data_IF_263282920300
#
_entry.id   IF_263282920300
#
_cell.length_a   1.000
_cell.length_b   1.000
_cell.length_c   1.000
_cell.angle_alpha   90.00
_cell.angle_beta   90.00
_cell.angle_gamma   90.00
#
_symmetry.space_group_name_H-M   'P 1'
#
loop_
_entity.id
_entity.type
_entity.pdbx_description
1 polymer ?
#
# COMPACT_ATOMS: atom_id res chain seq x y z
N UNK A 1 10.01 -13.42 -21.61
CA UNK A 1 10.82 -12.66 -21.15
C UNK A 1 11.93 -11.65 -21.93
N UNK A 2 12.02 -12.06 -23.35
CA UNK A 2 12.73 -11.75 -24.39
C UNK A 2 12.42 -10.47 -24.95
N UNK A 3 11.02 -10.21 -24.90
CA UNK A 3 10.36 -8.95 -25.39
C UNK A 3 10.86 -7.54 -25.42
N UNK A 4 10.80 -7.61 -23.93
CA UNK A 4 10.68 -6.19 -22.95
C UNK A 4 12.54 -5.87 -23.35
N UNK A 5 13.35 -6.92 -22.51
CA UNK A 5 14.92 -6.41 -23.11
C UNK A 5 14.83 -5.90 -24.49
N UNK A 6 14.43 -6.49 -26.05
CA UNK A 6 14.84 -6.00 -27.02
C UNK A 6 14.49 -4.84 -26.66
N UNK A 7 13.26 -4.48 -26.79
CA UNK A 7 12.36 -2.83 -26.37
C UNK A 7 13.08 -1.95 -25.64
N UNK A 8 14.06 -2.44 -24.43
CA UNK A 8 14.77 -1.29 -23.54
C UNK A 8 16.04 -1.36 -24.47
N UNK A 9 16.74 -1.88 -25.29
CA UNK A 9 17.71 -2.26 -25.61
C UNK A 9 17.26 -1.47 -27.22
N UNK A 10 16.69 -1.45 -27.54
CA UNK A 10 16.11 -0.62 -28.71
C UNK A 10 15.91 1.24 -29.05
N UNK A 11 15.30 1.19 -27.40
CA UNK A 11 14.92 2.47 -26.83
C UNK A 11 16.45 2.99 -26.30
N UNK A 12 17.38 2.36 -25.48
CA UNK A 12 18.38 2.85 -25.62
C UNK A 12 19.10 3.32 -26.92
N UNK A 13 19.31 2.63 -27.90
CA UNK A 13 19.70 2.92 -29.19
C UNK A 13 18.89 3.98 -29.39
N UNK A 14 18.12 4.19 -29.48
CA UNK A 14 16.91 5.41 -30.21
C UNK A 14 17.31 6.59 -29.48
N UNK A 15 17.40 6.68 -28.04
CA UNK A 15 17.87 7.84 -27.61
C UNK A 15 19.36 7.73 -27.56
N UNK A 16 20.54 6.84 -27.54
CA UNK A 16 21.53 7.46 -27.58
C UNK A 16 22.70 7.81 -28.54
N UNK A 17 21.83 7.17 -29.75
CA UNK A 17 22.25 7.35 -31.34
C UNK A 17 21.81 8.98 -31.52
N UNK A 18 21.40 9.51 -31.41
CA UNK A 18 21.26 11.42 -31.62
C UNK A 18 21.97 12.02 -30.69
N UNK A 19 21.65 11.60 -29.40
CA UNK A 19 22.76 11.83 -28.00
C UNK A 19 24.23 11.96 -28.60
N UNK A 20 24.79 10.76 -29.08
CA UNK A 20 26.19 10.65 -29.57
C UNK A 20 26.62 11.41 -30.89
N UNK A 21 25.80 11.47 -31.76
CA UNK A 21 25.88 12.41 -32.97
C UNK A 21 26.30 14.04 -32.58
N UNK A 22 24.92 14.45 -31.60
CA UNK A 22 25.02 16.28 -30.80
C UNK A 22 26.61 16.01 -29.91
N UNK A 23 26.73 15.11 -29.06
CA UNK A 23 28.28 14.67 -27.99
C UNK A 23 29.16 14.81 -29.22
N UNK A 24 28.81 14.23 -30.62
CA UNK A 24 30.84 14.35 -31.39
C UNK A 24 30.33 15.66 -32.17
N UNK A 25 29.82 16.48 -32.86
CA UNK A 25 29.77 17.49 -33.19
C UNK A 25 30.08 18.44 -31.76
N UNK A 26 29.26 18.92 -30.91
CA UNK A 26 29.88 19.69 -30.05
C UNK A 26 31.24 19.63 -29.64
N UNK A 27 31.12 17.79 -29.12
CA UNK A 27 33.03 17.64 -28.81
C UNK A 27 34.44 18.43 -30.32
N UNK A 28 33.69 18.10 -31.29
CA UNK A 28 34.43 19.18 -32.54
C UNK A 28 34.41 20.79 -32.64
N UNK A 29 33.23 21.11 -31.72
CA UNK A 29 33.19 22.53 -31.73
C UNK A 29 33.90 23.03 -30.67
N UNK A 30 34.21 22.72 -29.35
CA UNK A 30 34.67 22.86 -28.34
C UNK A 30 36.05 21.86 -27.55
N UNK A 31 36.88 22.29 -27.28
CA UNK A 31 38.09 21.75 -26.94
C UNK A 31 38.31 20.96 -25.58
N UNK A 32 36.71 22.06 -24.88
CA UNK A 32 37.08 22.27 -23.19
C UNK A 32 35.70 21.10 -22.86
N UNK A 33 35.20 20.86 -24.05
CA UNK A 33 33.94 20.06 -23.94
C UNK A 33 34.49 18.32 -24.08
N UNK A 34 35.44 18.76 -25.56
CA UNK A 34 36.09 16.93 -25.40
C UNK A 34 36.85 16.20 -24.33
N UNK A 35 37.69 17.39 -24.10
CA UNK A 35 38.13 17.23 -22.67
C UNK A 35 37.24 16.66 -21.35
N UNK A 36 36.19 17.38 -21.27
CA UNK A 36 35.52 16.63 -20.30
C UNK A 36 35.13 15.47 -20.78
N UNK A 37 34.33 14.97 -21.85
CA UNK A 37 33.55 13.94 -22.25
C UNK A 37 35.01 13.06 -22.13
N UNK A 38 35.57 13.28 -22.54
CA UNK A 38 37.15 12.10 -22.64
C UNK A 38 37.57 11.84 -21.05
N UNK A 39 37.50 12.63 -20.13
CA UNK A 39 37.82 12.37 -18.61
C UNK A 39 36.57 11.72 -17.80
N UNK A 40 35.51 12.07 -18.53
CA UNK A 40 33.98 11.67 -18.17
C UNK A 40 34.29 10.17 -18.17
N UNK A 41 34.46 9.41 -19.63
CA UNK A 41 34.61 8.20 -20.02
C UNK A 41 36.00 7.84 -18.99
N UNK A 42 36.93 8.01 -19.12
CA UNK A 42 37.47 7.51 -18.30
C UNK A 42 37.53 7.43 -16.60
N UNK A 43 36.90 8.39 -15.96
CA UNK A 43 35.88 8.76 -14.90
C UNK A 43 35.28 7.47 -14.96
N UNK A 44 34.33 7.25 -15.39
CA UNK A 44 33.38 5.47 -15.75
C UNK A 44 34.05 4.83 -15.74
N UNK A 45 35.33 4.81 -16.19
CA UNK A 45 36.09 2.90 -16.89
C UNK A 45 36.79 2.68 -15.61
N UNK A 46 37.44 3.67 -14.38
CA UNK A 46 37.92 3.47 -13.45
C UNK A 46 37.03 3.22 -12.15
N UNK A 47 36.14 3.62 -12.54
CA UNK A 47 35.02 3.69 -11.29
C UNK A 47 34.56 2.02 -11.33
N UNK A 48 34.10 1.33 -12.81
CA UNK A 48 33.77 0.04 -13.18
C UNK A 48 35.00 -0.90 -12.31
N UNK A 49 36.25 -0.55 -13.45
CA UNK A 49 37.13 -1.58 -12.46
C UNK A 49 37.48 -1.58 -11.27
N UNK A 50 37.55 -0.51 -10.33
CA UNK A 50 37.43 -0.61 -9.09
C UNK A 50 36.60 -0.71 -8.37
N UNK A 51 35.34 -1.03 -8.77
CA UNK A 51 34.19 -1.83 -8.43
C UNK A 51 34.23 -3.37 -8.38
N UNK A 52 35.04 -3.63 -9.96
CA UNK A 52 34.96 -4.81 -10.00
C UNK A 52 36.09 -5.42 -9.62
N UNK A 53 37.31 -4.62 -9.34
CA UNK A 53 38.57 -5.03 -8.05
C UNK A 53 37.62 -5.47 -7.23
N UNK A 54 37.31 -4.58 -6.65
CA UNK A 54 36.65 -4.90 -4.77
C UNK A 54 35.55 -6.01 -4.61
N UNK A 55 34.92 -6.69 -5.79
CA UNK A 55 34.39 -7.30 -5.65
C UNK A 55 35.07 -8.60 -6.11
N UNK A 56 35.70 -9.01 -7.13
CA UNK A 56 36.28 -10.49 -7.27
C UNK A 56 37.29 -10.31 -7.20
N UNK A 57 38.73 -9.58 -6.45
CA UNK A 57 39.80 -9.79 -5.94
C UNK A 57 40.43 -10.02 -7.06
N UNK A 58 40.38 -9.44 -7.85
CA UNK A 58 41.74 -9.62 -9.04
C UNK A 58 41.77 -8.52 -9.86
N UNK A 59 43.04 -7.70 -9.70
CA UNK A 59 43.58 -6.43 -10.53
C UNK A 59 43.77 -6.32 -11.83
N UNK A 60 42.74 -6.76 -12.63
CA UNK A 60 42.83 -6.51 -13.82
C UNK A 60 43.28 -4.68 -13.91
N UNK A 61 44.73 -4.77 -14.49
CA UNK A 61 45.55 -3.92 -14.53
C UNK A 61 44.92 -3.50 -16.28
N UNK A 62 43.72 -2.65 -16.37
CA UNK A 62 43.59 -2.08 -17.76
C UNK A 62 44.15 -0.79 -18.61
N UNK A 63 45.33 -0.36 -19.39
CA UNK A 63 46.20 0.32 -19.76
C UNK A 63 45.29 1.12 -19.78
N UNK A 64 45.32 1.91 -20.04
CA UNK A 64 44.12 3.62 -20.54
C UNK A 64 44.56 3.93 -21.78
N UNK A 65 44.39 3.25 -22.66
CA UNK A 65 45.16 4.00 -23.57
C UNK A 65 43.92 5.44 -24.11
N UNK A 66 44.42 6.46 -24.67
CA UNK A 66 43.30 7.26 -25.15
C UNK A 66 42.54 7.05 -25.91
N UNK A 67 41.33 6.80 -25.53
CA UNK A 67 40.29 6.16 -26.00
C UNK A 67 39.76 7.02 -27.51
N UNK A 68 40.13 6.26 -28.94
CA UNK A 68 39.43 6.86 -30.21
C UNK A 68 38.11 7.80 -29.52
N UNK A 69 38.28 9.13 -30.06
CA UNK A 69 37.29 9.80 -29.76
C UNK A 69 35.72 9.48 -29.82
N UNK A 70 35.24 9.14 -31.23
CA UNK A 70 34.23 8.05 -31.74
C UNK A 70 33.64 7.03 -30.10
N UNK A 71 34.52 6.64 -30.07
CA UNK A 71 34.29 5.59 -28.94
C UNK A 71 34.22 5.78 -27.70
N UNK A 72 34.49 7.22 -27.27
CA UNK A 72 34.45 7.90 -26.18
C UNK A 72 33.26 8.55 -25.74
N UNK A 73 33.02 9.14 -27.01
CA UNK A 73 31.55 9.76 -27.08
C UNK A 73 30.31 8.84 -27.42
N UNK A 74 30.93 7.69 -28.11
CA UNK A 74 29.66 6.56 -28.17
C UNK A 74 29.27 6.21 -27.04
N UNK A 75 30.35 5.86 -26.23
CA UNK A 75 30.52 5.41 -24.39
C UNK A 75 29.62 6.29 -23.96
N UNK A 76 30.00 8.07 -24.02
CA UNK A 76 29.36 8.66 -22.59
C UNK A 76 27.99 9.28 -23.33
N UNK A 77 27.44 8.88 -24.60
CA UNK A 77 25.90 8.99 -24.87
C UNK A 77 25.09 7.85 -24.43
N UNK A 78 25.54 6.56 -24.13
CA UNK A 78 25.15 5.56 -23.69
C UNK A 78 24.68 5.40 -22.20
N UNK A 79 25.76 6.20 -21.37
CA UNK A 79 25.79 6.23 -20.19
C UNK A 79 24.85 7.37 -19.89
N UNK A 80 24.84 8.41 -20.53
CA UNK A 80 23.72 9.40 -20.57
C UNK A 80 22.28 9.14 -20.96
N UNK A 81 22.38 8.10 -21.64
CA UNK A 81 20.95 7.55 -21.94
C UNK A 81 20.39 6.84 -21.00
N UNK A 82 21.11 5.89 -20.40
CA UNK A 82 21.10 4.94 -19.22
C UNK A 82 20.46 5.79 -17.96
N UNK A 83 21.57 6.97 -17.58
CA UNK A 83 21.22 7.89 -16.08
C UNK A 83 19.83 8.76 -16.45
N UNK A 84 19.51 8.96 -17.71
CA UNK A 84 18.15 9.53 -17.91
C UNK A 84 17.40 9.10 -17.59
N UNK A 85 17.14 7.79 -17.79
CA UNK A 85 15.97 6.74 -18.01
C UNK A 85 15.89 5.99 -16.77
N UNK A 86 17.33 5.49 -16.07
CA UNK A 86 16.99 5.57 -14.38
C UNK A 86 16.80 6.37 -13.94
N UNK A 87 16.87 7.67 -13.90
CA UNK A 87 16.43 9.05 -13.08
C UNK A 87 15.07 9.22 -13.39
N UNK A 88 14.01 8.82 -14.27
CA UNK A 88 12.58 9.52 -14.88
C UNK A 88 12.43 7.96 -14.33
N UNK A 89 12.33 6.76 -14.45
CA UNK A 89 12.16 5.75 -13.89
C UNK A 89 11.95 5.70 -12.06
N UNK A 90 13.34 6.17 -11.38
CA UNK A 90 13.18 6.29 -10.70
C UNK A 90 12.23 7.45 -9.88
N UNK A 91 11.73 8.50 -10.38
CA UNK A 91 11.21 9.89 -9.91
C UNK A 91 9.95 9.49 -10.23
N UNK A 92 9.67 8.62 -11.32
CA UNK A 92 8.47 8.13 -11.02
C UNK A 92 7.94 6.74 -10.22
N UNK A 93 8.40 5.95 -9.90
CA UNK A 93 8.26 5.00 -8.97
C UNK A 93 8.20 5.76 -7.44
N UNK A 94 9.10 7.07 -6.83
CA UNK A 94 9.16 7.36 -6.05
C UNK A 94 7.54 8.42 -5.76
N UNK A 95 7.28 8.84 -7.16
CA UNK A 95 6.16 9.53 -7.30
C UNK A 95 4.76 8.89 -6.64
N UNK A 96 4.85 7.44 -7.40
CA UNK A 96 3.68 6.87 -7.49
C UNK A 96 4.15 6.21 -6.13
N UNK A 97 4.68 5.57 -5.20
CA UNK A 97 4.71 5.55 -3.69
C UNK A 97 4.32 6.73 -3.08
N UNK A 98 4.75 7.45 -2.98
CA UNK A 98 3.95 9.27 -2.18
C UNK A 98 2.81 9.34 -2.66
N UNK A 99 2.31 9.18 -3.70
CA UNK A 99 0.63 8.92 -4.55
C UNK A 99 -0.11 8.13 -3.69
N UNK A 100 0.13 7.23 -3.96
CA UNK A 100 -0.24 5.84 -3.03
C UNK A 100 -0.45 5.54 -2.06
N UNK A 101 0.57 6.49 -1.31
CA UNK A 101 0.82 6.65 0.51
C UNK A 101 -0.69 7.20 1.01
N UNK A 102 -0.61 8.69 0.03
CA UNK A 102 -1.76 9.43 0.87
C UNK A 102 -2.96 8.77 0.27
N UNK A 103 -3.24 7.66 -0.81
CA UNK A 103 -4.49 7.23 -1.04
C UNK A 103 -4.84 5.97 -0.19
N UNK A 104 -4.18 5.42 0.29
CA UNK A 104 -4.12 4.65 0.99
C UNK A 104 -4.61 4.64 2.37
N UNK A 105 -3.58 5.78 3.15
CA UNK A 105 -4.32 6.64 4.65
C UNK A 105 -5.58 6.82 4.38
N UNK A 106 -6.40 7.43 2.93
CA UNK A 106 -7.44 7.85 2.92
C UNK A 106 -8.35 6.66 2.94
N UNK A 107 -8.02 5.55 2.58
CA UNK A 107 -9.12 4.38 1.99
C UNK A 107 -8.91 3.85 4.09
N UNK A 108 -7.77 3.67 4.40
CA UNK A 108 -7.88 3.51 5.89
C UNK A 108 -8.80 4.53 7.08
N UNK A 109 -8.88 5.47 6.86
CA UNK A 109 -9.64 5.87 7.59
C UNK A 109 -11.26 6.01 7.25
N UNK A 110 -11.42 5.68 6.21
CA UNK A 110 -13.15 5.05 5.64
C UNK A 110 -12.84 3.90 5.87
N UNK A 111 -12.05 2.72 5.90
CA UNK A 111 -12.29 1.74 7.00
C UNK A 111 -12.90 1.64 8.35
N UNK A 112 -11.92 2.94 9.34
CA UNK A 112 -11.83 2.93 10.66
C UNK A 112 -13.79 3.60 10.45
N UNK A 113 -13.75 4.16 9.76
CA UNK A 113 -15.09 5.29 10.05
C UNK A 113 -16.37 3.94 9.75
N UNK A 114 -16.26 2.94 8.87
CA UNK A 114 -17.47 1.73 8.79
C UNK A 114 -16.91 1.05 9.79
N UNK A 115 -15.96 0.62 10.47
CA UNK A 115 -15.75 -0.12 11.85
C UNK A 115 -16.80 0.82 13.19
N UNK A 116 -16.14 2.02 13.02
CA UNK A 116 -16.68 2.23 14.25
C UNK A 116 -18.33 3.11 14.10
N UNK A 117 -18.72 3.17 13.02
CA UNK A 117 -20.51 3.15 12.55
C UNK A 117 -21.01 1.56 12.97
N UNK A 118 -20.12 0.49 12.61
CA UNK A 118 -20.88 -0.51 13.08
C UNK A 118 -21.08 -1.29 14.42
N UNK A 119 -19.69 -0.52 15.38
CA UNK A 119 -19.72 -0.96 16.17
C UNK A 119 -20.86 0.42 17.18
N UNK A 120 -21.27 1.21 16.90
CA UNK A 120 -22.44 1.75 17.38
C UNK A 120 -23.49 1.13 17.12
N UNK A 121 -23.95 0.86 15.95
CA UNK A 121 -25.11 -0.18 15.79
C UNK A 121 -25.07 -1.50 16.55
N UNK A 122 -24.23 -2.37 16.58
CA UNK A 122 -23.82 -3.11 17.78
C UNK A 122 -24.16 -3.29 19.69
N UNK A 123 -23.77 -1.72 19.53
CA UNK A 123 -23.85 -1.21 21.06
C UNK A 123 -25.63 -0.74 20.97
N UNK A 124 -25.84 -0.29 20.21
CA UNK A 124 -27.72 0.40 20.17
C UNK A 124 -28.37 -1.40 20.12
N UNK A 125 -28.31 -2.00 19.29
CA UNK A 125 -28.96 -3.26 19.26
C UNK A 125 -28.55 -3.87 20.66
N UNK A 126 -27.73 -3.54 21.23
CA UNK A 126 -27.29 -4.03 22.44
C UNK A 126 -28.59 -4.34 23.34
N UNK A 127 -28.66 -2.02 23.70
CA UNK A 127 -29.48 -1.83 24.09
C UNK A 127 -30.97 -2.10 24.26
N UNK A 128 -31.51 -1.95 22.37
CA UNK A 128 -32.36 -2.60 22.63
C UNK A 128 -32.88 -4.43 22.91
N UNK A 129 -32.17 -4.90 22.70
CA UNK A 129 -32.11 -6.55 23.71
C UNK A 129 -32.36 -6.43 25.11
N UNK A 130 -31.64 -5.37 25.68
CA UNK A 130 -31.83 -5.01 27.33
C UNK A 130 -32.89 -5.01 27.35
N UNK A 131 -33.54 -3.69 26.54
CA UNK A 131 -34.29 -3.06 26.64
C UNK A 131 -35.91 -4.51 26.76
N UNK A 132 -35.69 -4.86 25.66
CA UNK A 132 -36.59 -6.38 25.53
C UNK A 132 -36.78 -7.15 26.12
N UNK A 133 -35.70 -7.74 26.78
CA UNK A 133 -35.49 -8.42 27.81
C UNK A 133 -35.96 -8.33 29.16
N UNK A 134 -35.81 -6.54 29.73
CA UNK A 134 -36.43 -5.93 30.74
C UNK A 134 -38.19 -6.22 30.42
N UNK A 135 -38.74 -5.40 29.71
CA UNK A 135 -40.08 -6.08 29.39
C UNK A 135 -40.83 -7.06 29.65
N UNK A 136 -40.07 -8.50 29.05
CA UNK A 136 -40.57 -9.78 29.27
C UNK A 136 -40.79 -10.07 30.62
N UNK A 137 -39.41 -9.73 31.45
CA UNK A 137 -39.49 -10.35 32.61
C UNK A 137 -40.65 -9.27 33.59
N UNK A 138 -40.97 -8.17 32.89
CA UNK A 138 -42.12 -7.42 34.15
C UNK A 138 -43.20 -7.68 33.15
N UNK A 139 -43.57 -8.03 32.02
CA UNK A 139 -44.58 -9.02 31.42
C UNK A 139 -44.78 -10.46 32.54
N UNK A 140 -43.92 -10.94 32.86
CA UNK A 140 -43.49 -12.32 33.46
C UNK A 140 -43.72 -11.87 34.86
N UNK A 141 -43.46 -10.84 35.06
CA UNK A 141 -44.14 -10.72 36.76
C UNK A 141 -45.63 -10.82 36.75
N UNK A 142 -46.27 -10.03 36.28
CA UNK A 142 -47.94 -9.46 36.00
C UNK A 142 -48.78 -11.32 35.67
N UNK A 143 -47.85 -11.72 34.40
CA UNK A 143 -48.80 -12.76 35.02
C UNK A 143 -48.65 -13.99 35.96
N UNK A 144 -47.55 -13.85 36.78
CA UNK A 144 -47.02 -14.53 37.62
C UNK A 144 -48.24 -13.65 39.14
N UNK A 145 -47.90 -12.87 39.03
CA UNK A 145 -49.18 -12.26 40.17
C UNK A 145 -50.85 -12.65 39.77
N UNK A 146 -51.04 -11.94 38.67
CA UNK A 146 -52.54 -12.31 38.05
C UNK A 146 -52.33 -13.83 38.39
N UNK A 147 -52.10 -14.69 38.29
CA UNK A 147 -52.13 -16.44 38.21
C UNK A 147 -52.10 -16.56 40.16
N UNK A 148 -51.30 -16.02 40.44
CA UNK A 148 -51.76 -16.00 42.20
C UNK A 148 -53.01 -15.14 42.76
N UNK A 149 -53.40 -14.36 42.12
CA UNK A 149 -54.37 -13.74 42.86
C UNK A 149 -55.26 -14.61 42.32
N UNK A 150 -55.29 -15.47 41.20
CA UNK A 150 -56.77 -16.58 40.53
C UNK A 150 -56.96 -17.73 41.24
N UNK A 151 -55.57 -18.20 41.87
CA UNK A 151 -55.73 -19.20 42.53
C UNK A 151 -56.20 -18.69 44.36
N UNK A 152 -55.67 -17.60 44.86
CA UNK A 152 -56.22 -17.29 46.39
C UNK A 152 -57.62 -16.81 45.99
N UNK A 153 -58.16 -16.38 44.67
CA UNK A 153 -59.71 -16.38 44.61
C UNK A 153 -60.43 -17.88 44.43
N UNK A 154 -59.72 -18.77 44.29
CA UNK A 154 -60.19 -19.65 43.89
C UNK A 154 -60.36 -20.78 44.82
N UNK A 155 -59.39 -20.53 45.79
CA UNK A 155 -59.30 -21.32 47.43
C UNK A 155 -60.46 -20.45 47.75
N UNK A 156 -60.79 -19.02 48.03
CA UNK A 156 -61.75 -18.35 48.44
C UNK A 156 -63.14 -19.19 48.14
N UNK A 157 -63.03 -19.26 47.04
CA UNK A 157 -64.32 -19.49 46.35
C UNK A 157 -64.54 -21.19 46.87
N UNK A 158 -64.10 -22.01 47.04
CA UNK A 158 -64.37 -23.41 47.55
C UNK A 158 -64.56 -23.23 49.10
N UNK A 159 -63.75 -22.53 50.05
CA UNK A 159 -63.95 -22.19 51.59
C UNK A 159 -65.40 -21.72 51.41
N UNK A 160 -66.12 -20.90 50.37
CA UNK A 160 -67.42 -20.41 50.47
C UNK A 160 -68.45 -20.99 50.41
N UNK A 161 -67.92 -22.16 49.42
CA UNK A 161 -69.14 -23.57 48.99
C UNK A 161 -69.10 -24.13 50.27
N UNK A 162 -68.05 -24.76 50.68
CA UNK A 162 -68.23 -25.44 51.83
C UNK A 162 -68.56 -25.20 53.02
N UNK A 163 -68.48 -23.44 53.24
CA UNK A 163 -69.45 -23.09 54.58
C UNK A 163 -71.03 -22.88 54.02
N UNK A 164 -71.52 -23.09 52.98
CA UNK A 164 -72.23 -22.53 52.37
C UNK A 164 -73.28 -24.00 52.71
N UNK A 165 -72.27 -25.13 52.30
CA UNK A 165 -72.88 -26.39 52.09
C UNK A 165 -73.03 -27.01 53.62
N UNK A 166 -72.17 -26.87 54.64
CA UNK A 166 -72.49 -27.35 55.77
C UNK A 166 -73.46 -26.20 56.45
N UNK A 167 -73.97 -25.28 56.21
CA UNK A 167 -75.07 -24.47 56.78
C UNK A 167 -76.40 -24.65 56.39
N UNK A 168 -76.59 -25.97 55.03
CA UNK A 168 -77.78 -26.16 55.12
C UNK A 168 -77.78 -28.04 55.34
N UNK A 169 -76.93 -28.73 56.27
CA UNK A 169 -77.52 -29.63 56.80
C UNK A 169 -77.64 -29.12 58.05
#
# INVERSE_FOLDING_TARGET
MLPLLKLGTLALRTISRPIARRLKVEAGLHPRFRDYIISFAQANYRFRTNIQRRLYGRATDVVIRPMDEEKAVGAAAELLGELVIFTVAGLAIIFEVQRSARSEARKEEQRKQEIEAMKQKGTDLEKEVQCLKAKLQEMEQLVQRRSWLDLIRFRQSQALEEHKSARFE
#
